data_IF_629923231722
#
_entry.id   IF_629923231722
#
_cell.length_a   1.000
_cell.length_b   1.000
_cell.length_c   1.000
_cell.angle_alpha   90.00
_cell.angle_beta   90.00
_cell.angle_gamma   90.00
#
_symmetry.space_group_name_H-M   'P 1'
#
loop_
_entity.id
_entity.type
_entity.pdbx_description
1 polymer ?
#
# COMPACT_ATOMS: atom_id res chain seq x y z
N UNK A 1 -32.84 -30.50 26.96
CA UNK A 1 -32.15 -29.14 26.17
C UNK A 1 -31.86 -29.54 24.85
N UNK A 2 -32.40 -28.89 24.21
CA UNK A 2 -32.14 -28.73 22.20
C UNK A 2 -31.32 -27.88 21.73
N UNK A 3 -30.44 -27.97 21.22
CA UNK A 3 -29.20 -27.56 20.59
C UNK A 3 -29.89 -27.52 19.55
N UNK A 4 -30.02 -25.93 18.75
CA UNK A 4 -30.23 -25.45 17.60
C UNK A 4 -29.34 -25.31 16.30
N UNK A 5 -28.84 -25.94 15.32
CA UNK A 5 -28.18 -25.65 14.35
C UNK A 5 -28.73 -24.48 13.97
N UNK A 6 -28.45 -23.57 13.13
CA UNK A 6 -28.30 -22.33 12.24
C UNK A 6 -27.93 -22.98 11.16
N UNK A 7 -28.05 -23.22 10.23
CA UNK A 7 -27.43 -22.89 8.44
C UNK A 7 -27.25 -21.85 7.83
N UNK A 8 -26.43 -20.86 8.18
CA UNK A 8 -26.25 -19.68 6.99
C UNK A 8 -26.30 -20.05 5.52
N UNK A 9 -26.82 -19.91 5.11
CA UNK A 9 -26.87 -19.78 3.21
C UNK A 9 -26.08 -18.70 2.47
N UNK A 10 -25.20 -18.82 2.61
CA UNK A 10 -24.19 -17.77 1.19
C UNK A 10 -24.87 -17.84 0.03
N UNK A 11 -25.53 -16.51 -0.73
CA UNK A 11 -26.10 -16.17 -1.52
C UNK A 11 -25.22 -16.05 -2.79
N UNK A 12 -24.42 -16.45 -4.02
CA UNK A 12 -24.04 -16.07 -4.37
C UNK A 12 -25.02 -14.79 -5.22
N UNK A 13 -24.96 -14.06 -5.87
CA UNK A 13 -25.79 -13.16 -6.92
C UNK A 13 -24.93 -12.54 -8.26
N UNK A 14 -24.93 -13.38 -9.17
CA UNK A 14 -24.20 -13.21 -10.24
C UNK A 14 -25.61 -12.15 -10.87
N UNK A 15 -24.08 -11.30 -10.97
CA UNK A 15 -24.49 -10.25 -12.02
C UNK A 15 -24.41 -10.19 -13.62
N UNK A 16 -25.81 -10.06 -14.69
CA UNK A 16 -25.74 -10.58 -15.77
C UNK A 16 -25.71 -8.94 -16.87
N UNK A 17 -24.86 -9.59 -17.36
CA UNK A 17 -24.14 -8.69 -18.67
C UNK A 17 -25.36 -7.95 -19.27
N UNK A 18 -25.76 -7.03 -19.36
CA UNK A 18 -26.69 -6.57 -20.47
C UNK A 18 -25.87 -5.77 -21.84
N UNK A 19 -26.80 -6.76 -22.73
CA UNK A 19 -25.75 -5.68 -24.30
C UNK A 19 -25.94 -4.56 -24.60
N UNK A 20 -25.34 -3.56 -24.93
CA UNK A 20 -26.46 -2.25 -25.11
C UNK A 20 -26.09 -2.30 -27.04
N UNK A 21 -26.29 -2.50 -27.77
CA UNK A 21 -26.02 -2.11 -28.85
C UNK A 21 -26.60 -0.27 -29.72
N UNK A 22 -25.08 -0.08 -29.95
CA UNK A 22 -25.02 0.96 -29.79
C UNK A 22 -24.67 1.47 -31.26
N UNK A 23 -25.40 2.15 -32.34
CA UNK A 23 -25.49 2.90 -33.19
C UNK A 23 -24.14 3.70 -34.08
N UNK A 24 -23.53 3.19 -34.98
CA UNK A 24 -22.69 3.40 -35.81
C UNK A 24 -22.77 5.36 -35.41
N UNK A 25 -21.50 5.78 -35.98
CA UNK A 25 -21.00 7.31 -36.06
C UNK A 25 -20.16 7.15 -36.80
N UNK A 26 -20.22 8.08 -38.40
CA UNK A 26 -19.55 8.07 -39.33
C UNK A 26 -18.44 9.57 -38.95
N UNK A 27 -17.09 8.89 -39.16
CA UNK A 27 -15.98 9.94 -39.02
C UNK A 27 -15.33 10.19 -40.94
N UNK A 28 -15.53 11.62 -40.80
CA UNK A 28 -15.07 12.41 -41.88
C UNK A 28 -13.21 12.10 -42.07
N UNK A 29 -12.48 11.45 -42.90
CA UNK A 29 -11.23 11.27 -43.31
C UNK A 29 -10.65 13.08 -43.11
N UNK A 30 -9.41 13.02 -42.82
CA UNK A 30 -8.45 14.36 -42.91
C UNK A 30 -6.65 13.59 -43.31
N UNK A 31 -6.82 14.00 -44.27
CA UNK A 31 -5.63 13.84 -45.29
C UNK A 31 -4.25 14.27 -44.61
N UNK A 32 -3.31 13.90 -43.84
CA UNK A 32 -1.91 14.43 -42.91
C UNK A 32 -1.15 13.83 -43.93
N UNK A 33 -0.51 14.80 -44.79
CA UNK A 33 0.95 15.00 -45.54
C UNK A 33 2.17 14.34 -44.47
N UNK A 34 3.17 13.73 -45.70
CA UNK A 34 3.99 13.14 -45.22
C UNK A 34 4.94 13.91 -44.83
N UNK A 35 5.86 13.36 -43.52
CA UNK A 35 6.58 14.19 -42.96
C UNK A 35 8.13 12.99 -43.35
N UNK A 36 9.11 13.75 -43.80
CA UNK A 36 10.61 12.72 -43.69
C UNK A 36 11.03 12.19 -42.84
N UNK A 37 11.71 11.17 -42.82
CA UNK A 37 12.60 9.78 -42.24
C UNK A 37 13.72 10.66 -41.29
N UNK A 38 13.85 10.33 -39.93
CA UNK A 38 14.81 10.62 -39.22
C UNK A 38 15.16 9.63 -38.30
N UNK A 39 16.56 9.26 -38.62
CA UNK A 39 17.47 7.98 -38.01
C UNK A 39 17.09 7.97 -36.61
N UNK A 40 16.41 7.56 -35.95
CA UNK A 40 16.91 7.80 -34.35
C UNK A 40 17.32 6.50 -33.82
N UNK A 41 18.61 7.61 -33.70
CA UNK A 41 19.67 6.17 -32.41
C UNK A 41 18.73 5.46 -31.15
N UNK A 42 19.26 4.50 -31.00
CA UNK A 42 18.24 3.83 -30.14
C UNK A 42 18.31 4.29 -28.56
N UNK A 43 17.22 4.89 -28.80
CA UNK A 43 16.84 5.26 -26.67
C UNK A 43 16.91 4.30 -26.31
N UNK A 44 17.36 4.44 -24.96
CA UNK A 44 17.67 3.16 -23.89
C UNK A 44 15.65 4.13 -23.56
N UNK A 45 14.96 3.15 -23.23
CA UNK A 45 13.64 3.50 -22.65
C UNK A 45 13.40 3.43 -21.36
N UNK A 46 13.93 5.34 -20.93
CA UNK A 46 13.71 5.38 -20.22
C UNK A 46 12.29 5.53 -19.62
N UNK A 47 11.89 4.76 -18.38
CA UNK A 47 10.64 4.74 -17.98
C UNK A 47 9.79 5.91 -17.87
N UNK A 48 8.73 6.47 -18.68
CA UNK A 48 8.49 7.86 -18.79
C UNK A 48 7.93 7.82 -17.02
N UNK A 49 8.30 8.23 -15.85
CA UNK A 49 7.67 8.88 -14.88
C UNK A 49 6.83 10.17 -15.40
N UNK A 50 5.49 9.46 -15.72
CA UNK A 50 3.99 9.85 -16.10
C UNK A 50 4.11 10.79 -14.72
N UNK A 51 3.42 12.39 -15.79
CA UNK A 51 3.58 13.77 -14.24
C UNK A 51 2.26 13.05 -13.22
N UNK A 52 2.93 12.71 -12.17
CA UNK A 52 2.20 11.98 -11.13
C UNK A 52 1.90 13.08 -10.14
N UNK A 53 1.65 14.47 -10.41
CA UNK A 53 1.76 15.88 -9.57
C UNK A 53 0.20 15.55 -8.61
N UNK A 54 -0.89 15.18 -9.83
CA UNK A 54 -2.41 14.77 -9.14
C UNK A 54 -2.44 13.47 -8.41
N UNK A 55 -1.94 12.65 -8.41
CA UNK A 55 -2.06 11.85 -8.21
C UNK A 55 -1.43 11.36 -6.47
N UNK A 56 -0.62 12.47 -5.85
CA UNK A 56 -0.51 12.22 -4.92
C UNK A 56 -0.36 13.36 -4.07
N UNK A 57 -1.29 14.20 -4.37
CA UNK A 57 -1.28 15.72 -3.47
C UNK A 57 -2.62 14.98 -2.49
N UNK A 58 -2.18 15.03 -0.93
CA UNK A 58 -3.11 14.81 -0.04
C UNK A 58 -3.10 16.09 1.30
N UNK A 59 -4.38 16.05 1.88
CA UNK A 59 -4.85 17.21 2.84
C UNK A 59 -5.21 17.19 3.83
N UNK A 60 -5.14 15.66 3.85
CA UNK A 60 -4.85 15.09 5.56
C UNK A 60 -4.36 13.83 5.96
N UNK A 61 -3.93 13.50 7.06
CA UNK A 61 -3.06 12.09 7.52
C UNK A 61 -4.51 11.06 7.27
N UNK A 62 -3.90 9.77 6.96
CA UNK A 62 -4.86 8.03 6.29
C UNK A 62 -5.47 7.86 4.74
N UNK A 63 -4.98 9.62 4.05
CA UNK A 63 -5.53 9.59 3.07
C UNK A 63 -4.56 9.17 1.77
N UNK A 64 -3.52 8.50 2.37
CA UNK A 64 -2.82 8.64 1.40
C UNK A 64 -2.76 6.66 1.25
N UNK A 65 -1.92 5.73 0.68
CA UNK A 65 -1.51 4.73 0.10
C UNK A 65 -0.91 3.93 -0.82
N UNK A 66 0.24 2.55 -0.37
CA UNK A 66 1.20 2.52 -1.16
C UNK A 66 0.44 1.74 -2.12
N UNK A 67 1.29 1.47 -3.40
CA UNK A 67 0.70 0.88 -4.18
C UNK A 67 2.29 0.38 -5.03
N UNK A 68 2.30 -0.88 -5.40
CA UNK A 68 3.45 -1.37 -6.17
C UNK A 68 3.45 -0.89 -7.65
N UNK A 69 4.78 0.08 -8.23
CA UNK A 69 4.59 0.07 -9.25
C UNK A 69 4.44 -0.65 -10.43
N UNK A 70 3.65 -1.43 -10.77
CA UNK A 70 3.15 -2.32 -11.49
C UNK A 70 1.84 -2.66 -11.95
N UNK A 71 1.24 -3.86 -12.80
CA UNK A 71 0.19 -4.21 -12.50
C UNK A 71 -0.56 -4.89 -11.85
N UNK A 72 0.50 -5.65 -11.14
CA UNK A 72 -0.13 -6.79 -10.31
C UNK A 72 -0.95 -6.25 -8.75
N UNK A 73 -0.41 -5.10 -8.52
CA UNK A 73 -1.06 -4.62 -7.32
C UNK A 73 -0.35 -5.03 -6.03
N UNK A 74 1.15 -5.64 -6.07
CA UNK A 74 2.05 -6.08 -5.34
C UNK A 74 3.49 -6.47 -5.95
N UNK A 75 3.97 -7.57 -5.08
CA UNK A 75 5.01 -8.34 -5.03
C UNK A 75 5.53 -9.76 -4.64
N UNK A 76 5.86 -10.66 -5.56
CA UNK A 76 6.19 -11.83 -4.69
C UNK A 76 7.13 -12.25 -3.70
N UNK A 77 8.22 -11.19 -4.07
CA UNK A 77 9.20 -11.19 -3.16
C UNK A 77 8.98 -10.36 -1.73
N UNK A 78 9.39 -11.16 -0.74
CA UNK A 78 8.85 -9.84 0.78
C UNK A 78 9.72 -8.86 0.84
N UNK A 79 11.03 -8.67 0.07
CA UNK A 79 11.88 -7.96 0.38
C UNK A 79 11.85 -7.20 -0.67
N UNK A 80 10.97 -6.88 -1.60
CA UNK A 80 11.02 -5.83 -2.93
C UNK A 80 11.31 -4.82 -2.06
N UNK A 81 11.99 -3.88 -2.59
CA UNK A 81 12.21 -2.47 -2.48
C UNK A 81 11.73 -1.76 -2.17
N UNK A 82 11.66 -0.34 -1.78
CA UNK A 82 10.74 0.47 -1.27
C UNK A 82 10.73 1.23 -2.38
N UNK A 83 11.90 0.99 -3.82
CA UNK A 83 11.42 1.52 -4.58
C UNK A 83 10.76 0.92 -5.70
N UNK A 84 10.29 0.28 -5.12
CA UNK A 84 9.29 -0.58 -5.99
C UNK A 84 7.85 0.13 -5.60
N UNK A 85 7.58 0.69 -5.08
CA UNK A 85 6.32 1.17 -4.67
C UNK A 85 5.96 2.74 -4.55
N UNK A 86 5.15 3.11 -4.96
CA UNK A 86 4.96 4.21 -4.56
C UNK A 86 3.62 4.85 -3.81
N UNK A 87 3.75 6.42 -3.06
CA UNK A 87 2.57 6.52 -2.05
C UNK A 87 1.12 7.55 -3.18
N UNK A 88 0.62 7.17 -3.21
CA UNK A 88 -0.88 7.87 -3.60
C UNK A 88 -2.02 7.88 -2.95
N UNK A 89 -2.58 9.14 -3.14
CA UNK A 89 -3.94 9.31 -2.67
C UNK A 89 -5.12 8.27 -3.01
N UNK A 90 -5.10 7.85 -2.00
CA UNK A 90 -6.49 6.51 -1.85
C UNK A 90 -7.72 6.96 -2.63
N UNK A 91 -8.17 7.85 -2.77
CA UNK A 91 -9.24 8.44 -3.84
C UNK A 91 -8.86 8.29 -5.35
N UNK A 92 -7.36 8.25 -5.34
CA UNK A 92 -6.76 7.96 -6.39
C UNK A 92 -6.15 7.04 -7.17
N UNK A 93 -6.49 5.84 -6.86
CA UNK A 93 -5.88 4.90 -6.93
C UNK A 93 -6.36 4.01 -8.16
N UNK A 94 -7.34 4.29 -8.33
CA UNK A 94 -7.88 3.73 -9.65
C UNK A 94 -8.00 4.27 -10.92
N UNK A 95 -7.39 5.61 -10.53
CA UNK A 95 -7.10 6.40 -11.97
C UNK A 95 -5.32 6.06 -12.40
N UNK A 96 -4.55 5.48 -11.06
CA UNK A 96 -3.02 5.40 -10.82
C UNK A 96 -3.31 3.41 -11.98
N UNK A 97 -3.91 2.78 -11.66
CA UNK A 97 -4.44 1.13 -11.97
C UNK A 97 -4.34 1.44 -13.60
N UNK A 98 -5.49 2.24 -13.98
CA UNK A 98 -5.76 2.46 -15.24
C UNK A 98 -4.54 2.92 -16.05
N UNK A 99 -4.00 3.80 -15.75
CA UNK A 99 -2.04 4.22 -16.20
C UNK A 99 -1.60 3.23 -16.03
N UNK A 100 -0.95 2.58 -15.13
CA UNK A 100 -0.28 1.12 -15.12
C UNK A 100 -0.52 0.29 -16.03
N UNK A 101 -1.93 -0.23 -16.08
CA UNK A 101 -2.60 -1.15 -16.45
C UNK A 101 -2.84 -1.06 -17.90
N UNK A 102 -2.58 -0.91 -18.79
CA UNK A 102 -2.95 -0.82 -20.30
C UNK A 102 -2.45 -2.44 -20.95
N UNK A 103 -3.86 -2.83 -21.36
CA UNK A 103 -3.90 -4.19 -22.15
C UNK A 103 -4.12 -5.78 -21.16
N UNK A 104 -3.78 -6.51 -21.56
CA UNK A 104 -4.09 -7.87 -20.92
C UNK A 104 -2.78 -8.03 -20.07
N UNK A 105 -2.61 -7.99 -19.28
CA UNK A 105 -1.26 -8.05 -18.56
C UNK A 105 -1.11 -9.46 -17.68
N UNK A 106 -0.80 -10.73 -17.87
CA UNK A 106 -0.48 -11.72 -17.44
C UNK A 106 -0.03 -11.72 -15.45
N UNK A 107 -0.50 -11.38 -14.64
CA UNK A 107 0.25 -11.52 -13.44
C UNK A 107 0.26 -12.74 -12.92
N UNK A 108 1.75 -12.59 -12.21
CA UNK A 108 2.46 -14.01 -11.59
C UNK A 108 1.07 -14.45 -10.67
N UNK A 109 0.98 -15.95 -10.84
CA UNK A 109 0.38 -16.72 -9.99
C UNK A 109 0.71 -16.46 -8.34
N UNK A 110 1.19 -15.93 -7.67
CA UNK A 110 2.08 -15.74 -6.11
C UNK A 110 1.14 -14.94 -5.53
N UNK A 111 1.13 -15.17 -4.33
CA UNK A 111 0.89 -14.67 -3.11
C UNK A 111 1.59 -13.05 -3.07
N UNK A 112 1.02 -12.05 -3.24
CA UNK A 112 1.57 -10.60 -2.75
C UNK A 112 2.16 -10.24 -1.44
N UNK A 113 3.34 -9.63 -1.23
CA UNK A 113 3.63 -9.53 0.10
C UNK A 113 3.51 -7.85 0.15
N UNK A 114 3.25 -7.45 0.85
CA UNK A 114 3.02 -6.64 1.71
C UNK A 114 4.37 -6.04 2.77
N UNK A 115 5.42 -5.36 2.62
CA UNK A 115 6.25 -4.93 3.50
C UNK A 115 5.46 -3.89 4.88
N UNK A 116 5.30 -4.49 6.13
CA UNK A 116 4.71 -4.04 7.21
C UNK A 116 5.37 -2.42 7.41
N UNK A 117 7.01 -2.34 7.12
CA UNK A 117 7.65 -1.38 7.47
C UNK A 117 7.48 -0.52 6.50
N UNK A 118 6.88 -0.56 5.38
CA UNK A 118 6.39 0.47 4.19
C UNK A 118 5.05 1.36 4.61
N UNK A 119 5.38 2.34 4.52
CA UNK A 119 4.00 3.52 4.68
C UNK A 119 3.93 4.19 3.56
N UNK A 120 2.35 4.75 3.37
CA UNK A 120 2.50 5.94 2.67
C UNK A 120 2.11 7.34 3.52
N UNK A 121 2.54 8.47 3.60
CA UNK A 121 1.92 9.47 4.43
C UNK A 121 1.99 10.51 3.84
N UNK A 122 1.13 11.54 4.43
CA UNK A 122 0.50 12.38 3.70
C UNK A 122 1.81 13.86 4.72
N UNK A 123 2.77 14.24 3.80
CA UNK A 123 3.35 15.15 4.01
C UNK A 123 3.82 16.19 3.60
N UNK A 124 3.51 17.43 3.92
CA UNK A 124 3.73 18.96 3.13
C UNK A 124 2.90 18.50 2.31
N UNK A 125 1.81 18.01 2.37
CA UNK A 125 0.41 18.31 1.04
C UNK A 125 0.72 16.81 -0.27
N UNK A 126 1.59 16.06 0.15
CA UNK A 126 1.94 14.86 -1.13
C UNK A 126 1.63 14.06 0.26
N UNK A 127 1.90 12.69 -0.79
CA UNK A 127 1.77 11.21 -0.34
C UNK A 127 3.16 10.95 -0.96
N UNK A 128 3.61 10.21 0.59
CA UNK A 128 5.03 9.88 0.72
C UNK A 128 5.27 8.47 1.19
N UNK A 129 5.96 7.92 0.39
CA UNK A 129 6.68 6.43 0.69
C UNK A 129 7.51 6.34 1.71
N UNK A 130 7.55 5.88 2.69
CA UNK A 130 8.69 5.39 3.65
C UNK A 130 9.24 4.13 4.42
N UNK A 131 9.87 4.08 4.21
CA UNK A 131 10.46 3.20 5.09
C UNK A 131 10.87 3.19 6.67
N UNK A 132 9.88 2.75 7.25
CA UNK A 132 9.54 3.25 8.91
C UNK A 132 11.24 2.65 9.57
N UNK A 133 11.51 1.84 9.23
CA UNK A 133 12.50 1.35 9.72
C UNK A 133 14.40 2.38 9.40
N UNK A 134 13.79 3.59 8.74
CA UNK A 134 14.90 4.58 8.25
C UNK A 134 14.74 5.54 8.99
N UNK A 135 13.21 5.82 8.97
CA UNK A 135 12.18 6.81 9.33
C UNK A 135 12.15 7.64 10.31
N UNK A 136 11.80 8.89 10.73
CA UNK A 136 12.22 9.85 12.15
C UNK A 136 11.06 9.35 12.99
N UNK A 137 10.06 8.62 12.48
CA UNK A 137 9.00 7.78 13.27
C UNK A 137 9.68 6.87 14.53
N UNK A 138 10.61 6.39 13.54
CA UNK A 138 11.32 4.93 14.09
C UNK A 138 12.65 5.26 15.36
N UNK A 139 12.96 6.63 15.16
CA UNK A 139 14.33 7.50 15.41
C UNK A 139 14.54 6.91 16.91
N UNK A 140 15.50 6.59 17.40
CA UNK A 140 15.46 6.30 18.97
C UNK A 140 16.99 6.51 19.58
N UNK A 141 16.86 6.54 20.67
CA UNK A 141 18.19 7.33 21.71
C UNK A 141 18.10 5.98 22.73
N UNK A 142 17.30 5.16 23.03
CA UNK A 142 17.53 3.78 24.08
C UNK A 142 16.12 3.07 23.18
N UNK A 143 16.23 1.64 24.20
CA UNK A 143 15.32 0.84 24.02
C UNK A 143 13.96 0.95 24.38
N UNK A 144 14.14 1.62 25.78
CA UNK A 144 13.10 2.05 26.13
C UNK A 144 12.13 3.25 25.18
N UNK A 145 12.92 3.55 24.46
CA UNK A 145 12.08 4.75 23.24
C UNK A 145 10.62 3.61 22.63
N UNK A 146 11.43 2.75 22.22
CA UNK A 146 10.81 1.44 21.29
C UNK A 146 9.48 0.93 21.47
N UNK A 147 8.38 0.93 20.49
CA UNK A 147 7.13 -0.22 20.93
C UNK A 147 6.95 -0.68 20.00
N UNK A 148 6.12 -2.08 20.07
CA UNK A 148 6.21 -2.88 19.11
C UNK A 148 4.75 -2.84 18.68
N UNK A 149 3.99 -3.13 17.69
CA UNK A 149 2.53 -2.86 17.20
C UNK A 149 2.56 -4.26 15.73
N UNK A 150 1.20 -4.23 15.94
CA UNK A 150 0.76 -5.00 14.91
C UNK A 150 0.34 -4.13 13.51
N UNK A 151 0.87 -4.39 12.59
CA UNK A 151 0.54 -4.07 11.43
C UNK A 151 0.91 -1.97 11.12
N UNK A 152 1.07 -1.20 10.45
CA UNK A 152 1.25 -0.30 9.76
C UNK A 152 0.11 0.72 9.98
N UNK A 153 -1.00 0.18 9.57
CA UNK A 153 -2.26 0.22 9.21
C UNK A 153 -3.25 1.79 10.72
N UNK A 154 -3.90 2.10 10.10
CA UNK A 154 -4.74 3.26 11.63
C UNK A 154 -4.57 2.71 12.72
N UNK A 155 -5.63 1.08 12.94
CA UNK A 155 -5.59 0.54 14.06
C UNK A 155 -5.21 -0.49 13.82
N UNK A 156 -4.21 -0.49 15.50
CA UNK A 156 -3.94 -2.61 15.36
C UNK A 156 -5.19 -3.26 15.69
N UNK A 157 -4.71 -4.47 14.75
CA UNK A 157 -5.12 -5.57 14.56
C UNK A 157 -5.74 -6.43 15.68
N UNK A 158 -6.76 -7.10 15.75
CA UNK A 158 -8.03 -7.61 16.90
C UNK A 158 -7.71 -9.08 16.28
N UNK A 159 -6.73 -9.57 15.47
CA UNK A 159 -6.96 -10.77 15.05
C UNK A 159 -5.17 -11.06 15.09
N UNK A 160 -4.64 -12.08 15.76
CA UNK A 160 -3.59 -13.06 15.24
C UNK A 160 -2.97 -12.64 13.81
N UNK A 161 -1.91 -12.64 13.78
CA UNK A 161 -1.22 -12.44 12.59
C UNK A 161 0.29 -13.15 12.93
N UNK A 162 1.06 -13.15 11.57
CA UNK A 162 2.36 -13.49 11.24
C UNK A 162 3.57 -12.85 12.24
N UNK A 163 4.83 -12.87 13.03
CA UNK A 163 5.59 -12.23 13.27
C UNK A 163 5.91 -11.38 12.31
N UNK A 164 6.32 -11.51 10.46
CA UNK A 164 6.55 -10.78 9.63
C UNK A 164 5.67 -9.61 9.55
N UNK A 165 4.47 -9.19 10.47
CA UNK A 165 3.73 -8.64 10.58
C UNK A 165 3.80 -6.80 11.42
N UNK A 166 4.88 -8.04 12.38
CA UNK A 166 5.37 -7.23 13.56
C UNK A 166 6.20 -5.57 13.40
N UNK A 167 5.91 -4.85 13.53
CA UNK A 167 6.46 -3.57 13.10
C UNK A 167 7.08 -3.03 15.03
N UNK A 168 8.00 -1.83 14.77
CA UNK A 168 8.53 -0.79 15.82
C UNK A 168 8.35 0.24 15.50
N UNK A 169 8.14 1.00 16.21
CA UNK A 169 8.59 2.74 16.25
C UNK A 169 8.85 3.49 17.63
N UNK A 170 9.10 4.89 17.26
CA UNK A 170 9.53 5.25 18.85
C UNK A 170 7.58 5.78 19.29
N UNK A 171 7.86 5.35 20.75
CA UNK A 171 6.37 5.11 21.26
C UNK A 171 5.66 6.68 21.13
N UNK A 172 6.62 7.57 21.25
CA UNK A 172 6.58 9.17 21.24
C UNK A 172 5.91 10.16 19.97
N UNK A 173 6.16 9.06 18.90
CA UNK A 173 6.38 9.74 17.45
C UNK A 173 4.69 9.43 17.01
N UNK A 174 3.49 9.39 17.70
CA UNK A 174 2.51 9.25 17.56
C UNK A 174 1.74 8.62 16.01
N UNK A 175 2.49 7.73 15.75
CA UNK A 175 1.95 7.02 14.47
C UNK A 175 0.53 6.74 14.29
N UNK A 176 -0.44 6.77 14.94
CA UNK A 176 -1.89 6.59 14.87
C UNK A 176 -2.14 8.13 14.25
N UNK A 177 -1.42 9.49 14.77
CA UNK A 177 -2.41 10.38 14.28
C UNK A 177 -1.49 10.88 12.38
N UNK A 178 -0.37 9.83 11.88
CA UNK A 178 0.36 10.15 11.09
C UNK A 178 -0.72 8.89 9.82
N UNK A 179 -1.18 7.84 10.31
CA UNK A 179 -2.05 6.99 9.46
C UNK A 179 -3.90 6.83 9.54
N UNK A 180 -3.99 7.55 10.07
CA UNK A 180 -5.54 7.59 10.69
C UNK A 180 -6.11 8.91 9.76
N UNK A 181 -7.14 8.75 9.13
CA UNK A 181 -8.00 10.26 8.84
C UNK A 181 -8.26 10.72 9.97
N UNK A 182 -8.63 11.91 9.93
CA UNK A 182 -9.18 12.85 11.01
C UNK A 182 -10.03 12.18 11.64
N UNK A 183 -11.25 12.01 10.76
CA UNK A 183 -12.40 11.51 11.06
C UNK A 183 -13.04 10.19 10.47
N UNK A 184 -11.95 9.40 10.42
CA UNK A 184 -11.83 8.28 10.52
C UNK A 184 -12.40 6.97 11.94
N UNK A 185 -13.43 6.54 12.01
CA UNK A 185 -13.88 5.60 12.73
C UNK A 185 -13.43 5.67 13.85
N UNK A 186 -13.70 4.96 15.23
CA UNK A 186 -12.83 4.83 16.03
C UNK A 186 -12.15 3.37 15.96
N UNK A 187 -10.94 3.01 16.42
CA UNK A 187 -10.76 1.59 16.31
C UNK A 187 -11.66 0.73 17.05
N UNK A 188 -11.79 -0.37 16.34
CA UNK A 188 -12.52 -1.23 17.18
C UNK A 188 -12.28 -1.48 18.79
N UNK A 189 -13.19 -1.73 19.53
CA UNK A 189 -13.23 -1.75 21.31
C UNK A 189 -12.25 -3.06 21.40
N UNK A 190 -10.81 -3.52 21.25
CA UNK A 190 -10.19 -5.09 21.06
C UNK A 190 -9.06 -4.87 21.76
N UNK A 191 -8.89 -5.99 22.51
CA UNK A 191 -7.48 -5.62 22.47
C UNK A 191 -6.45 -6.01 21.44
N UNK A 192 -5.29 -6.01 21.62
CA UNK A 192 -4.32 -6.21 20.34
C UNK A 192 -4.22 -8.02 21.13
N UNK A 193 -4.10 -9.03 20.02
CA UNK A 193 -3.39 -10.02 20.56
C UNK A 193 -1.59 -10.30 20.94
N UNK A 194 -1.60 -11.06 21.53
CA UNK A 194 -0.37 -10.71 22.30
C UNK A 194 1.28 -11.23 21.13
N UNK A 195 1.85 -10.10 21.53
CA UNK A 195 3.61 -10.71 20.92
C UNK A 195 4.08 -12.04 20.74
N UNK A 196 4.18 -12.38 19.56
CA UNK A 196 4.76 -13.92 19.41
C UNK A 196 6.46 -13.13 20.75
N UNK A 197 6.14 -14.38 21.90
CA UNK A 197 7.55 -14.44 22.60
C UNK A 197 8.73 -14.92 21.94
N UNK A 198 9.84 -14.86 21.98
CA UNK A 198 10.53 -13.55 22.93
C UNK A 198 10.35 -12.32 21.67
N UNK A 199 9.64 -11.56 21.29
CA UNK A 199 10.04 -10.10 20.34
C UNK A 199 10.36 -8.98 21.27
N UNK A 200 11.31 -8.60 21.04
CA UNK A 200 11.70 -7.35 22.03
C UNK A 200 12.12 -6.37 20.89
N UNK A 201 11.48 -4.91 21.10
CA UNK A 201 11.88 -3.61 20.76
C UNK A 201 13.24 -3.71 20.54
N UNK A 202 14.20 -2.46 20.49
CA UNK A 202 15.14 -2.01 20.53
C UNK A 202 15.71 -1.05 19.92
N UNK A 203 16.75 -0.20 20.28
CA UNK A 203 17.03 0.88 19.87
C UNK A 203 18.61 0.64 19.17
N UNK A 204 18.19 -0.07 17.44
CA UNK A 204 19.54 -0.04 16.80
C UNK A 204 21.32 0.86 16.77
N UNK A 205 22.07 0.32 16.34
CA UNK A 205 22.87 1.35 16.54
C UNK A 205 22.90 2.39 15.30
N UNK A 206 22.51 2.23 14.92
CA UNK A 206 21.74 3.61 13.56
C UNK A 206 20.72 4.37 14.07
N UNK A 207 20.70 4.22 15.58
CA UNK A 207 19.29 4.96 15.74
C UNK A 207 18.03 5.17 15.62
N UNK A 208 17.11 3.45 14.96
CA UNK A 208 16.51 3.47 14.79
C UNK A 208 15.46 2.32 15.49
N UNK A 209 14.50 2.43 16.12
CA UNK A 209 14.01 1.15 16.73
C UNK A 209 13.53 -0.37 15.81
N UNK A 210 14.22 -1.20 16.28
CA UNK A 210 14.46 -2.52 15.74
C UNK A 210 13.97 -3.63 16.98
N UNK A 211 13.51 -4.67 15.89
CA UNK A 211 13.09 -5.71 16.59
C UNK A 211 14.01 -7.06 16.45
N UNK A 212 14.24 -7.61 18.02
CA UNK A 212 14.69 -8.86 17.38
C UNK A 212 13.67 -10.35 18.02
N UNK A 213 13.46 -10.90 16.76
CA UNK A 213 12.80 -12.30 17.02
C UNK A 213 13.99 -13.22 17.59
N UNK A 214 14.01 -13.59 18.73
CA UNK A 214 14.84 -14.71 19.21
C UNK A 214 13.85 -15.99 18.79
N UNK A 215 14.20 -16.52 17.99
CA UNK A 215 13.89 -17.99 17.87
C UNK A 215 13.76 -19.07 19.04
N UNK A 216 12.83 -20.43 18.52
CA UNK A 216 12.43 -21.02 19.45
C UNK A 216 13.75 -21.71 19.97
#
# INVERSE_FOLDING_TARGET
MAIGSWAVAAACGGSTATDGKGTGGSATGGSSTGGSGGSGTGGTATGGTGNVTGLTACDSPGTCTLFAKNCCGGYCDPNAPLSGWQAVNGSKLQQLESQLCQGDIACPGCMSYDNPNYLALCRTGQCTALDLRTDELSACKSDDDCRLRWGSGCCETCSPMGPDSLITYNKNANLEAQVCEPNGGACPPCAPPPYPKPSLPYCGPDGHCRITIVGP
#
